data_IF_146880773689
#
_entry.id   IF_146880773689
#
_cell.length_a   1.000
_cell.length_b   1.000
_cell.length_c   1.000
_cell.angle_alpha   90.00
_cell.angle_beta   90.00
_cell.angle_gamma   90.00
#
_symmetry.space_group_name_H-M   'P 1'
#
loop_
_entity.id
_entity.type
_entity.pdbx_description
1 polymer ?
#
# COMPACT_ATOMS: atom_id res chain seq x y z
N UNK A 1 -3.51 2.91 -14.07
CA UNK A 1 -4.80 2.29 -12.89
C UNK A 1 -4.63 3.48 -11.73
N UNK A 2 -5.69 3.86 -10.93
CA UNK A 2 -5.91 4.96 -10.30
C UNK A 2 -6.24 4.38 -8.97
N UNK A 3 -5.52 5.05 -7.84
CA UNK A 3 -6.00 5.02 -6.25
C UNK A 3 -6.46 6.13 -5.60
N UNK A 4 -7.98 6.17 -5.13
CA UNK A 4 -8.53 7.05 -4.44
C UNK A 4 -8.75 6.62 -2.81
N UNK A 5 -8.89 7.68 -2.26
CA UNK A 5 -9.18 7.71 -0.72
C UNK A 5 -11.06 7.15 -0.60
N UNK A 6 -11.50 6.42 -0.16
CA UNK A 6 -12.51 5.87 -0.56
C UNK A 6 -13.60 6.49 0.90
N UNK A 7 -12.94 7.60 1.45
CA UNK A 7 -13.29 8.63 2.74
C UNK A 7 -13.46 9.64 1.66
N UNK A 8 -12.85 10.24 0.91
CA UNK A 8 -13.29 11.64 0.18
C UNK A 8 -13.30 11.58 -1.11
N UNK A 9 -13.34 10.28 -1.33
CA UNK A 9 -13.61 10.02 -3.27
C UNK A 9 -11.98 10.60 -4.33
N UNK A 10 -10.72 11.59 -3.31
CA UNK A 10 -10.40 11.93 -4.40
C UNK A 10 -8.60 11.13 -4.47
N UNK A 11 -8.55 11.08 -5.86
CA UNK A 11 -7.38 10.69 -6.49
C UNK A 11 -6.32 10.97 -5.48
N UNK A 12 -5.82 9.91 -4.75
CA UNK A 12 -4.21 9.75 -4.17
C UNK A 12 -3.16 9.68 -5.62
N UNK A 13 -3.36 8.97 -6.48
CA UNK A 13 -2.00 8.49 -7.55
C UNK A 13 -2.61 8.05 -8.45
N UNK A 14 -2.06 8.35 -9.64
CA UNK A 14 -2.49 7.81 -11.08
C UNK A 14 -1.12 7.51 -11.99
N UNK A 15 -2.09 6.58 -13.04
CA UNK A 15 -0.41 6.15 -13.55
C UNK A 15 0.26 4.55 -13.51
N UNK A 16 1.43 4.40 -13.71
CA UNK A 16 1.87 3.03 -13.57
C UNK A 16 2.65 2.76 -12.09
N UNK A 17 1.58 3.13 -11.19
CA UNK A 17 1.71 2.77 -9.68
C UNK A 17 2.19 1.46 -9.29
N UNK A 18 2.38 0.35 -8.80
CA UNK A 18 2.80 -1.25 -8.42
C UNK A 18 2.44 -0.97 -7.40
N UNK A 19 1.22 -2.07 -6.82
CA UNK A 19 1.07 -2.56 -5.78
C UNK A 19 0.93 -3.98 -5.66
N UNK A 20 2.11 -4.33 -4.74
CA UNK A 20 2.04 -5.54 -3.84
C UNK A 20 1.47 -6.25 -3.26
N UNK A 21 1.35 -7.52 -3.23
CA UNK A 21 1.05 -8.31 -2.01
C UNK A 21 1.72 -8.60 -0.89
N UNK A 22 1.45 -9.03 0.04
CA UNK A 22 2.64 -9.52 1.41
C UNK A 22 3.74 -9.88 0.71
N UNK A 23 3.82 -10.49 -0.18
CA UNK A 23 5.14 -11.58 -0.70
C UNK A 23 6.16 -10.76 -1.74
N UNK A 24 5.42 -9.45 -1.91
CA UNK A 24 6.13 -8.67 -3.13
C UNK A 24 6.28 -9.06 -4.42
N UNK A 25 4.61 -9.63 -4.55
CA UNK A 25 4.50 -10.18 -5.68
C UNK A 25 3.55 -8.90 -6.33
N UNK A 26 3.26 -8.63 -7.92
CA UNK A 26 2.50 -7.49 -8.25
C UNK A 26 1.39 -8.39 -8.44
N UNK A 27 0.62 -6.99 -7.35
CA UNK A 27 -0.88 -7.64 -7.35
C UNK A 27 -1.58 -7.60 -8.80
N UNK A 28 -1.81 -8.71 -8.94
CA UNK A 28 -2.88 -8.30 -10.11
C UNK A 28 -4.58 -8.82 -9.73
N UNK A 29 -5.27 -8.23 -10.38
CA UNK A 29 -6.91 -9.01 -10.08
C UNK A 29 -7.50 -9.59 -9.21
N UNK A 30 -6.39 -11.20 -9.72
CA UNK A 30 -6.71 -12.57 -9.16
C UNK A 30 -5.37 -13.10 -8.41
N UNK A 31 -5.43 -12.20 -7.38
CA UNK A 31 -3.90 -12.46 -6.93
C UNK A 31 -4.63 -13.53 -5.67
N UNK A 32 -3.89 -14.95 -5.71
CA UNK A 32 -3.76 -15.70 -5.10
C UNK A 32 -3.07 -15.68 -3.94
N UNK A 33 -3.30 -14.82 -2.50
CA UNK A 33 -2.57 -14.48 -1.81
C UNK A 33 -2.00 -15.21 -1.03
N UNK A 34 -1.35 -15.11 0.37
CA UNK A 34 -0.89 -16.24 1.47
C UNK A 34 -1.92 -17.04 1.61
N UNK A 35 -1.88 -18.48 1.26
CA UNK A 35 -2.81 -19.61 1.55
C UNK A 35 -2.73 -19.94 3.25
N UNK A 36 -2.14 -19.75 3.95
CA UNK A 36 -1.89 -19.23 5.31
C UNK A 36 -3.19 -18.76 5.56
N UNK A 37 -4.18 -18.55 4.91
CA UNK A 37 -6.33 -18.15 5.60
C UNK A 37 -5.51 -16.53 6.49
N UNK A 38 -5.39 -15.54 5.56
CA UNK A 38 -6.72 -14.29 5.19
C UNK A 38 -6.28 -13.31 4.38
N UNK A 39 -7.26 -13.36 3.80
CA UNK A 39 -7.35 -12.76 2.72
C UNK A 39 -6.76 -11.28 3.06
N UNK A 40 -5.29 -10.62 2.13
CA UNK A 40 -4.82 -9.55 2.14
C UNK A 40 -5.72 -8.63 2.10
N UNK A 41 -5.65 -7.96 3.29
CA UNK A 41 -6.79 -6.72 3.54
C UNK A 41 -5.78 -5.35 2.93
N UNK A 42 -4.41 -5.87 3.07
CA UNK A 42 -3.70 -4.72 2.42
C UNK A 42 -2.99 -4.58 1.39
N UNK A 43 -2.29 -3.68 0.49
CA UNK A 43 -1.42 -3.91 -0.50
C UNK A 43 -0.35 -3.22 0.06
N UNK A 44 0.63 -3.36 -0.92
CA UNK A 44 2.01 -2.89 -0.54
C UNK A 44 2.73 -1.74 -1.60
N UNK A 45 3.48 -1.00 -1.29
CA UNK A 45 4.45 -0.69 -2.30
C UNK A 45 5.83 -0.17 -1.64
N UNK A 46 6.69 -0.04 -2.68
CA UNK A 46 8.37 0.55 -2.42
C UNK A 46 8.51 1.93 -2.31
N UNK A 47 9.23 2.38 -1.76
CA UNK A 47 9.77 3.90 -1.85
C UNK A 47 10.13 4.37 -3.10
N UNK A 48 10.88 3.61 -4.06
CA UNK A 48 11.00 3.64 -5.69
C UNK A 48 9.71 4.33 -6.33
N UNK A 49 8.59 3.43 -6.10
CA UNK A 49 7.74 3.79 -6.64
C UNK A 49 6.50 4.25 -5.89
N UNK A 50 6.53 4.80 -4.73
CA UNK A 50 6.30 5.41 -3.77
C UNK A 50 5.72 6.76 -4.21
N UNK A 51 4.57 7.56 -4.46
CA UNK A 51 4.18 9.01 -4.79
C UNK A 51 4.40 10.07 -3.92
N UNK A 52 5.36 11.72 -3.94
CA UNK A 52 5.90 12.29 -3.02
C UNK A 52 5.12 12.87 -2.08
N UNK A 53 3.80 12.48 -1.75
CA UNK A 53 2.67 12.52 -0.74
C UNK A 53 3.48 11.20 0.94
N UNK A 54 3.89 10.38 0.17
CA UNK A 54 3.80 9.57 1.04
C UNK A 54 5.38 9.15 1.03
N UNK A 55 6.79 9.25 0.23
CA UNK A 55 7.55 9.83 0.97
C UNK A 55 8.09 11.29 1.61
N UNK A 56 7.35 12.23 1.62
CA UNK A 56 7.45 13.39 2.12
C UNK A 56 6.95 12.41 3.62
N UNK A 57 6.08 12.12 3.82
CA UNK A 57 5.36 11.34 5.03
C UNK A 57 6.82 10.39 5.47
N UNK A 58 7.36 9.64 4.54
CA UNK A 58 8.99 8.93 5.18
C UNK A 58 9.88 9.81 5.81
N UNK A 59 9.80 10.77 4.97
CA UNK A 59 11.06 11.78 5.80
C UNK A 59 11.00 12.77 6.84
N UNK A 60 9.58 12.92 6.77
CA UNK A 60 9.12 13.53 8.00
C UNK A 60 9.35 12.53 9.42
N UNK A 61 9.06 11.49 9.00
CA UNK A 61 9.43 10.28 10.46
C UNK A 61 10.78 10.03 9.91
N UNK A 62 11.50 10.12 8.93
CA UNK A 62 13.34 10.27 9.48
C UNK A 62 13.84 8.60 9.13
N UNK A 63 12.35 7.93 7.99
CA UNK A 63 12.73 6.62 7.43
C UNK A 63 13.06 5.52 8.84
N UNK A 64 11.50 5.64 9.35
CA UNK A 64 11.41 4.60 10.82
C UNK A 64 10.55 4.29 10.75
N UNK A 65 8.96 4.72 11.30
CA UNK A 65 8.02 4.08 11.21
C UNK A 65 7.01 4.59 11.52
N UNK A 66 5.27 4.95 10.84
CA UNK A 66 4.74 5.89 10.66
C UNK A 66 3.47 5.62 10.32
N UNK A 67 2.61 6.67 10.34
CA UNK A 67 1.19 6.57 10.00
C UNK A 67 1.47 6.83 8.58
N UNK A 68 0.33 6.46 7.32
CA UNK A 68 -0.14 6.85 6.35
C UNK A 68 -1.47 7.82 6.49
N UNK A 69 -1.44 9.07 6.18
CA UNK A 69 -3.20 9.49 6.05
C UNK A 69 -2.94 10.46 4.76
N UNK A 70 -4.41 10.44 4.32
CA UNK A 70 -5.05 11.28 2.57
C UNK A 70 -4.48 12.62 3.07
N UNK A 71 -3.87 12.72 1.98
CA UNK A 71 -3.41 14.70 1.79
C UNK A 71 -4.80 15.68 1.91
N UNK A 72 -5.88 14.94 1.54
CA UNK A 72 -7.48 15.74 1.36
C UNK A 72 -8.20 15.73 2.42
N UNK A 73 -8.15 14.46 3.63
CA UNK A 73 -9.08 14.80 4.51
C UNK A 73 -8.34 14.21 5.92
N UNK A 74 -6.99 13.92 5.87
CA UNK A 74 -6.84 13.55 7.08
C UNK A 74 -7.05 11.79 7.58
N UNK A 75 -7.84 11.57 6.49
CA UNK A 75 -8.54 9.68 7.32
C UNK A 75 -7.26 9.34 6.52
N UNK A 76 -6.75 7.92 8.03
CA UNK A 76 -5.96 7.13 8.06
C UNK A 76 -6.09 6.26 7.16
N UNK A 77 -4.86 5.97 5.80
CA UNK A 77 -4.80 4.92 4.73
C UNK A 77 -3.79 3.72 4.86
N UNK A 78 -3.07 3.85 5.97
CA UNK A 78 -2.24 3.17 6.11
C UNK A 78 -0.87 3.20 6.99
N UNK A 79 0.36 2.77 6.79
CA UNK A 79 1.47 2.93 7.61
C UNK A 79 2.87 2.06 7.16
N UNK A 80 3.71 2.89 7.58
CA UNK A 80 5.35 1.99 7.00
C UNK A 80 6.00 2.14 8.29
N UNK A 81 6.73 0.83 7.95
CA UNK A 81 7.68 0.97 9.04
C UNK A 81 9.08 0.16 8.74
N UNK A 82 10.03 0.27 8.59
CA UNK A 82 11.71 0.63 8.32
C UNK A 82 12.46 0.04 9.22
N UNK A 83 12.00 -0.21 10.51
CA UNK A 83 12.72 -0.24 11.79
C UNK A 83 12.53 -1.97 11.99
N UNK A 84 11.52 -2.22 12.01
CA UNK A 84 11.44 -3.68 12.30
C UNK A 84 10.96 -4.47 10.97
N UNK A 85 11.86 -5.62 10.42
CA UNK A 85 10.90 -6.24 9.40
C UNK A 85 9.82 -7.31 9.83
N UNK A 86 8.47 -7.20 8.99
CA UNK A 86 7.72 -7.43 9.33
C UNK A 86 7.36 -8.95 8.61
N UNK A 87 7.35 -9.97 8.94
CA UNK A 87 6.91 -11.48 8.70
C UNK A 87 5.60 -11.43 8.00
N UNK A 88 5.20 -12.07 6.62
CA UNK A 88 4.17 -12.67 6.63
C UNK A 88 3.52 -13.57 7.33
N UNK A 89 2.26 -13.92 6.97
CA UNK A 89 1.89 -15.06 8.39
C UNK A 89 2.60 -16.35 8.01
N UNK A 90 2.78 -16.93 7.14
CA UNK A 90 3.13 -17.89 6.45
C UNK A 90 5.13 -17.90 7.03
N UNK A 91 5.46 -17.09 7.63
CA UNK A 91 6.70 -16.75 8.24
C UNK A 91 8.20 -17.00 7.04
N UNK A 92 7.27 -17.27 5.70
CA UNK A 92 8.56 -17.52 4.67
C UNK A 92 8.52 -16.08 4.13
N UNK A 93 7.96 -15.09 4.28
CA UNK A 93 8.60 -13.77 3.35
C UNK A 93 8.26 -12.47 4.31
N UNK A 94 9.07 -11.92 4.20
CA UNK A 94 9.26 -10.42 4.85
C UNK A 94 8.14 -9.37 3.88
N UNK A 95 7.09 -8.54 4.69
CA UNK A 95 6.25 -7.83 3.77
C UNK A 95 6.71 -6.35 3.47
N UNK A 96 6.42 -6.05 2.41
CA UNK A 96 6.93 -4.61 1.88
C UNK A 96 6.89 -3.54 3.20
N UNK A 97 7.98 -2.84 3.34
CA UNK A 97 7.54 -1.79 4.48
C UNK A 97 6.50 -0.81 4.24
N UNK A 98 6.27 -0.11 3.17
CA UNK A 98 5.01 0.67 2.85
C UNK A 98 3.68 0.19 2.51
N UNK A 99 2.81 -0.25 3.54
CA UNK A 99 1.46 -0.87 3.72
C UNK A 99 0.18 0.35 3.58
N UNK A 100 -0.42 0.15 3.08
CA UNK A 100 -1.86 0.77 2.31
C UNK A 100 -3.14 -0.52 2.27
N UNK A 101 -4.01 0.32 3.47
CA UNK A 101 -5.23 -0.46 3.52
C UNK A 101 -6.31 -0.65 2.70
N UNK A 102 -6.57 -1.51 2.28
CA UNK A 102 -7.38 -2.26 1.22
C UNK A 102 -8.93 -1.32 1.19
N UNK A 103 -9.60 -1.56 2.65
CA UNK A 103 -10.62 -0.84 3.01
C UNK A 103 -10.97 0.28 3.12
N UNK A 104 -9.50 1.62 3.32
CA UNK A 104 -9.65 2.95 2.78
C UNK A 104 -9.12 3.38 1.39
N UNK A 105 -9.00 2.30 0.58
CA UNK A 105 -8.90 2.78 -0.22
C UNK A 105 -10.17 2.44 -1.81
N UNK A 106 -10.45 3.21 -2.83
CA UNK A 106 -10.85 2.45 -4.19
C UNK A 106 -9.81 2.20 -5.14
N UNK A 107 -9.07 1.03 -5.66
CA UNK A 107 -7.91 0.67 -6.36
C UNK A 107 -8.88 0.45 -8.23
N UNK A 108 -8.81 1.18 -8.50
CA UNK A 108 -9.78 1.27 -10.05
C UNK A 108 -8.30 0.18 -10.75
N UNK A 109 -8.57 -0.55 -11.59
CA UNK A 109 -8.16 -0.88 -12.88
C UNK A 109 -8.68 -0.39 -14.68
N UNK A 110 -7.39 0.65 -15.47
CA UNK A 110 -7.88 1.24 -16.39
C UNK A 110 -8.11 -0.91 -16.87
N UNK A 111 -9.35 -0.37 -17.76
CA UNK A 111 -9.74 -1.48 -18.47
C UNK A 111 -9.03 -1.82 -19.69
N UNK A 112 -8.21 -2.20 -20.25
CA UNK A 112 -7.80 -2.35 -21.51
C UNK A 112 -8.68 -2.45 -22.82
N UNK A 113 -9.07 -0.96 -23.23
CA UNK A 113 -9.83 -1.08 -24.40
C UNK A 113 -9.09 -1.76 -25.60
#
# INVERSE_FOLDING_TARGET
MEVRCKHCCKSLFKGDFILFNAHYEVKQQMDVGCQADEPDCCSYTTPENAPNWIMDAINQEFWTKGKLYCPYCNNRLGSFNFVNELKCYCDKYVKPPIRIVNSKVDILYESLK
#
